data_IF_224421564190
#
_entry.id   IF_224421564190
#
_cell.length_a   1.000
_cell.length_b   1.000
_cell.length_c   1.000
_cell.angle_alpha   90.00
_cell.angle_beta   90.00
_cell.angle_gamma   90.00
#
_symmetry.space_group_name_H-M   'P 1'
#
loop_
_entity.id
_entity.type
_entity.pdbx_description
1 polymer ?
#
# COMPACT_ATOMS: atom_id res chain seq x y z
N UNK A 1 89.99 93.16 -15.04
CA UNK A 1 89.81 92.56 -16.05
C UNK A 1 88.45 91.87 -16.14
N UNK A 2 87.37 92.58 -16.68
CA UNK A 2 86.34 92.25 -16.15
C UNK A 2 85.33 91.53 -17.11
N UNK A 3 83.53 91.58 -16.30
CA UNK A 3 82.64 91.04 -17.78
C UNK A 3 82.00 89.86 -17.86
N UNK A 4 82.02 89.15 -16.55
CA UNK A 4 81.18 87.74 -16.29
C UNK A 4 79.80 87.99 -14.89
N UNK A 5 80.36 89.29 -14.02
CA UNK A 5 79.70 89.30 -12.57
C UNK A 5 78.64 90.36 -13.06
N UNK A 6 77.89 90.31 -14.03
CA UNK A 6 76.74 91.64 -14.24
C UNK A 6 75.50 90.47 -15.27
N UNK A 7 75.69 89.49 -15.53
CA UNK A 7 74.32 88.41 -16.08
C UNK A 7 73.88 87.65 -14.87
N UNK A 8 74.42 87.35 -13.93
CA UNK A 8 73.54 86.42 -12.84
C UNK A 8 73.26 86.76 -11.91
N UNK A 9 73.39 88.30 -11.42
CA UNK A 9 72.56 88.46 -10.51
C UNK A 9 71.07 88.78 -10.73
N UNK A 10 70.59 88.73 -11.92
CA UNK A 10 69.23 89.68 -12.16
C UNK A 10 68.07 87.98 -12.34
N UNK A 11 68.68 87.32 -12.06
CA UNK A 11 68.01 85.74 -11.97
C UNK A 11 66.94 85.50 -9.78
N UNK A 12 67.12 86.52 -9.32
CA UNK A 12 66.54 86.48 -8.10
C UNK A 12 65.09 87.26 -7.73
N UNK A 13 63.73 87.17 -8.04
CA UNK A 13 63.10 88.13 -7.44
C UNK A 13 61.91 88.49 -8.08
N UNK A 14 61.21 87.14 -9.42
CA UNK A 14 59.88 87.04 -9.52
C UNK A 14 59.22 85.70 -8.53
N UNK A 15 59.13 85.51 -7.26
CA UNK A 15 57.85 84.90 -6.62
C UNK A 15 56.84 84.84 -7.68
N UNK A 16 56.41 83.60 -8.45
CA UNK A 16 55.56 83.47 -9.12
C UNK A 16 54.02 83.51 -8.37
N UNK A 17 52.68 84.23 -8.92
CA UNK A 17 51.82 83.54 -7.78
C UNK A 17 51.41 82.10 -8.09
N UNK A 18 50.65 82.17 -6.91
CA UNK A 18 50.59 80.37 -6.76
C UNK A 18 49.19 80.14 -7.62
N UNK A 19 49.75 79.15 -8.28
CA UNK A 19 48.78 78.69 -9.42
C UNK A 19 47.21 78.47 -8.36
N UNK A 20 46.67 79.29 -9.07
CA UNK A 20 45.23 79.36 -9.13
C UNK A 20 44.73 77.78 -8.84
N UNK A 21 44.40 76.86 -8.06
CA UNK A 21 44.14 75.71 -8.16
C UNK A 21 42.27 76.09 -8.19
N UNK A 22 42.32 75.84 -9.64
CA UNK A 22 40.90 75.79 -10.32
C UNK A 22 40.19 74.39 -9.36
N UNK A 23 39.24 75.30 -8.63
CA UNK A 23 38.25 74.05 -7.64
C UNK A 23 37.70 73.42 -9.27
N UNK A 24 38.26 71.90 -9.02
CA UNK A 24 36.97 70.96 -9.64
C UNK A 24 36.06 70.93 -9.19
N UNK A 25 34.61 71.53 -10.30
CA UNK A 25 33.18 71.60 -9.51
C UNK A 25 33.01 69.93 -9.88
N UNK A 26 33.34 69.69 -8.68
CA UNK A 26 32.69 68.03 -8.59
C UNK A 26 31.36 67.69 -9.18
N UNK A 27 31.32 67.51 -10.39
CA UNK A 27 29.97 66.98 -11.00
C UNK A 27 29.05 66.59 -9.90
N UNK A 28 28.05 67.26 -9.82
CA UNK A 28 26.93 66.76 -8.63
C UNK A 28 27.11 65.40 -8.73
N UNK A 29 26.77 64.65 -8.05
CA UNK A 29 26.92 62.71 -8.53
C UNK A 29 25.27 63.11 -8.50
N UNK A 30 24.27 62.40 -9.37
CA UNK A 30 23.14 62.75 -9.75
C UNK A 30 22.75 61.01 -9.45
N UNK A 31 23.39 60.39 -8.10
CA UNK A 31 22.73 59.33 -7.53
C UNK A 31 21.62 59.55 -6.50
N UNK A 32 21.10 60.62 -6.04
CA UNK A 32 20.44 60.88 -5.12
C UNK A 32 18.48 61.11 -6.08
N UNK A 33 19.15 62.03 -7.22
CA UNK A 33 18.20 62.10 -8.09
C UNK A 33 17.66 60.51 -8.83
N UNK A 34 18.71 59.57 -9.01
CA UNK A 34 18.42 58.54 -9.47
C UNK A 34 17.34 57.48 -8.56
N UNK A 35 17.90 57.81 -6.96
CA UNK A 35 17.62 56.74 -5.93
C UNK A 35 15.81 57.81 -5.75
N UNK A 36 15.48 58.82 -6.09
CA UNK A 36 14.18 59.82 -5.75
C UNK A 36 13.72 58.83 -6.41
N UNK A 37 13.81 59.07 -8.29
CA UNK A 37 13.09 58.50 -9.28
C UNK A 37 12.72 56.84 -8.88
N UNK A 38 13.60 56.12 -8.63
CA UNK A 38 13.59 54.62 -8.41
C UNK A 38 12.58 54.52 -7.42
N UNK A 39 12.54 55.25 -6.37
CA UNK A 39 11.38 54.78 -4.99
C UNK A 39 9.96 55.53 -5.80
N UNK A 40 9.91 56.82 -6.06
CA UNK A 40 8.67 57.44 -6.99
C UNK A 40 8.15 56.23 -7.99
N UNK A 41 8.97 55.51 -8.47
CA UNK A 41 8.60 54.41 -9.88
C UNK A 41 8.05 52.84 -8.77
N UNK A 42 8.61 52.40 -7.50
CA UNK A 42 7.98 51.77 -6.89
C UNK A 42 7.02 51.82 -5.84
N UNK A 43 6.39 53.32 -5.49
CA UNK A 43 5.59 53.82 -4.98
C UNK A 43 4.29 53.76 -5.95
N UNK A 44 4.51 54.35 -7.21
CA UNK A 44 3.61 53.90 -8.34
C UNK A 44 2.97 52.66 -8.48
N UNK A 45 4.57 51.97 -8.75
CA UNK A 45 3.61 50.17 -8.96
C UNK A 45 3.08 49.68 -7.62
N UNK A 46 3.13 50.22 -6.35
CA UNK A 46 2.83 49.48 -5.48
C UNK A 46 1.65 49.82 -5.32
N UNK A 47 1.36 51.32 -5.61
CA UNK A 47 -0.62 51.66 -5.68
C UNK A 47 -0.54 50.96 -6.91
N UNK A 48 -0.56 51.07 -8.00
CA UNK A 48 -1.17 50.27 -9.02
C UNK A 48 -1.21 48.62 -8.51
N UNK A 49 -0.52 47.77 -7.77
CA UNK A 49 -0.80 46.88 -7.44
C UNK A 49 -2.08 46.84 -6.58
N UNK A 50 -2.02 47.86 -5.75
CA UNK A 50 -3.15 47.87 -4.54
C UNK A 50 -4.38 48.39 -4.93
N UNK A 51 -4.24 49.24 -5.69
CA UNK A 51 -5.71 49.00 -7.17
C UNK A 51 -5.87 48.29 -7.87
N UNK A 52 -5.28 47.25 -7.92
CA UNK A 52 -5.83 45.79 -8.76
C UNK A 52 -6.02 45.88 -10.54
N UNK A 53 -4.75 47.20 -10.75
CA UNK A 53 -4.87 47.18 -12.06
C UNK A 53 -3.39 46.46 -12.53
N UNK A 54 -2.78 45.97 -11.62
CA UNK A 54 -1.36 45.28 -12.12
C UNK A 54 -1.32 43.82 -11.09
N UNK A 55 -0.40 43.40 -11.51
CA UNK A 55 0.04 42.41 -10.47
C UNK A 55 0.99 42.20 -10.18
N UNK A 56 1.96 42.55 -9.12
CA UNK A 56 3.11 42.51 -8.87
C UNK A 56 3.83 40.91 -8.08
N UNK A 57 2.99 40.10 -7.68
CA UNK A 57 3.19 39.44 -7.57
C UNK A 57 4.40 38.45 -8.23
N UNK A 58 4.25 38.08 -9.33
CA UNK A 58 4.85 37.24 -10.06
C UNK A 58 6.40 37.68 -10.35
N UNK A 59 6.92 38.96 -10.09
CA UNK A 59 7.86 39.97 -10.23
C UNK A 59 8.80 39.80 -8.92
N UNK A 60 7.93 39.86 -7.93
CA UNK A 60 8.44 39.59 -6.43
C UNK A 60 9.07 38.50 -6.12
N UNK A 61 7.93 37.29 -6.09
CA UNK A 61 8.21 36.01 -6.29
C UNK A 61 9.63 35.62 -6.57
N UNK A 62 9.41 36.11 -7.89
CA UNK A 62 10.65 35.62 -8.97
C UNK A 62 12.38 36.46 -8.36
N UNK A 63 12.06 37.57 -7.94
CA UNK A 63 13.23 39.23 -7.59
C UNK A 63 13.78 38.72 -6.47
N UNK A 64 12.28 38.83 -5.23
CA UNK A 64 12.98 39.41 -3.75
C UNK A 64 13.67 38.25 -3.04
N UNK A 65 13.96 36.88 -3.37
CA UNK A 65 14.45 36.12 -3.17
C UNK A 65 15.70 35.57 -3.30
N UNK A 66 15.87 35.91 -4.42
CA UNK A 66 17.60 36.08 -5.23
C UNK A 66 18.23 37.24 -4.53
N UNK A 67 17.45 38.44 -3.85
CA UNK A 67 18.88 39.40 -3.25
C UNK A 67 19.96 38.62 -2.27
N UNK A 68 21.27 39.08 -2.69
CA UNK A 68 21.78 38.67 -1.34
C UNK A 68 22.09 39.18 -0.31
N UNK A 69 22.17 38.12 1.24
CA UNK A 69 22.06 38.89 2.54
C UNK A 69 20.99 39.19 2.56
N UNK A 70 19.77 39.74 2.52
CA UNK A 70 18.13 40.13 2.73
C UNK A 70 17.05 39.41 2.03
N UNK A 71 17.18 38.95 1.36
CA UNK A 71 15.75 38.49 0.08
C UNK A 71 14.99 37.47 1.37
N UNK A 72 15.32 36.52 1.82
CA UNK A 72 14.80 35.94 2.68
C UNK A 72 14.24 36.52 4.00
N UNK A 73 14.79 37.39 4.47
CA UNK A 73 14.00 38.53 5.21
C UNK A 73 13.14 39.38 4.58
N UNK A 74 13.46 39.96 3.75
CA UNK A 74 12.18 40.83 2.87
C UNK A 74 11.31 39.62 2.41
N UNK A 75 11.71 37.89 2.06
CA UNK A 75 10.48 37.78 1.61
C UNK A 75 9.64 36.85 2.75
N UNK A 76 10.06 36.81 3.84
CA UNK A 76 8.90 36.37 5.47
C UNK A 76 8.21 37.97 5.37
N UNK A 77 9.05 39.18 5.53
CA UNK A 77 8.31 39.93 5.40
C UNK A 77 7.12 40.54 4.43
N UNK A 78 6.90 40.36 3.43
CA UNK A 78 6.46 40.42 2.33
C UNK A 78 5.30 39.36 2.19
N UNK A 79 5.26 38.45 2.80
CA UNK A 79 4.21 37.27 3.20
C UNK A 79 4.69 36.20 2.10
N UNK A 80 6.22 36.31 1.36
CA UNK A 80 5.81 35.29 0.35
C UNK A 80 5.99 33.56 0.37
N UNK A 81 5.34 32.40 -0.14
CA UNK A 81 5.38 31.26 0.31
C UNK A 81 6.76 30.85 0.39
N UNK A 82 7.39 30.10 1.66
CA UNK A 82 8.59 29.51 1.43
C UNK A 82 9.43 28.61 0.72
N UNK A 83 7.98 28.17 -0.33
CA UNK A 83 8.18 26.77 -1.40
C UNK A 83 9.12 27.93 -2.62
N UNK A 84 9.11 28.86 -2.99
CA UNK A 84 9.61 29.96 -3.66
C UNK A 84 11.05 30.46 -3.05
N UNK A 85 10.93 30.94 -1.78
CA UNK A 85 12.11 31.14 -1.43
C UNK A 85 13.30 30.10 -1.65
N UNK A 86 13.24 28.86 -1.56
CA UNK A 86 13.92 28.01 -1.17
C UNK A 86 15.16 27.77 -2.41
N UNK A 87 16.38 27.59 -2.14
CA UNK A 87 17.41 27.59 -3.24
C UNK A 87 16.99 26.44 -3.84
N UNK A 88 17.61 25.73 -5.00
CA UNK A 88 17.67 24.84 -5.62
C UNK A 88 17.70 24.09 -5.00
N UNK A 89 19.18 23.66 -4.05
CA UNK A 89 19.48 22.76 -3.19
C UNK A 89 19.07 22.36 -1.97
N UNK A 90 18.49 23.67 -1.43
CA UNK A 90 17.04 23.44 -0.66
C UNK A 90 15.87 22.47 -0.46
N UNK A 91 15.18 22.91 -1.88
CA UNK A 91 14.42 21.91 -2.50
C UNK A 91 14.72 20.51 -2.53
N UNK A 92 15.96 19.97 -3.02
CA UNK A 92 16.56 19.08 -3.24
C UNK A 92 15.96 17.86 -1.89
N UNK A 93 17.09 18.52 -0.77
CA UNK A 93 16.86 18.34 0.35
C UNK A 93 15.73 17.82 0.96
N UNK A 94 14.90 18.86 0.99
CA UNK A 94 12.95 19.05 1.38
C UNK A 94 12.61 17.56 0.29
N UNK A 95 12.83 17.74 -1.08
CA UNK A 95 12.45 16.20 -1.61
C UNK A 95 13.08 15.34 -1.38
N UNK A 96 14.40 14.95 -0.97
CA UNK A 96 14.80 13.58 -0.81
C UNK A 96 14.36 13.13 0.82
N UNK A 97 14.11 14.36 2.02
CA UNK A 97 13.59 14.35 3.19
C UNK A 97 12.02 13.45 3.25
N UNK A 98 11.57 14.10 2.66
CA UNK A 98 10.18 13.47 1.92
C UNK A 98 10.15 12.12 1.21
N UNK A 99 11.00 11.82 0.39
CA UNK A 99 10.94 10.46 -0.57
C UNK A 99 11.48 9.66 0.45
N UNK A 100 12.43 9.36 1.64
CA UNK A 100 12.85 8.84 2.87
C UNK A 100 11.50 9.09 3.31
N UNK A 101 11.07 9.77 4.08
CA UNK A 101 10.09 9.82 4.91
C UNK A 101 9.21 8.45 4.70
N UNK A 102 8.50 8.69 3.37
CA UNK A 102 7.55 7.91 2.99
C UNK A 102 8.26 6.45 2.52
N UNK A 103 8.91 6.07 2.03
CA UNK A 103 10.15 4.77 2.12
C UNK A 103 9.96 3.91 3.20
N UNK A 104 9.93 5.09 4.39
CA UNK A 104 10.50 4.52 6.25
C UNK A 104 8.64 4.01 6.20
N UNK A 105 7.77 5.01 5.79
CA UNK A 105 6.23 4.53 6.06
C UNK A 105 6.03 3.50 5.42
N UNK A 106 6.39 2.80 4.23
CA UNK A 106 5.99 1.79 3.53
C UNK A 106 6.47 0.35 3.73
N UNK A 107 8.13 0.92 4.77
CA UNK A 107 8.73 -0.47 4.86
C UNK A 107 8.10 -0.72 6.19
N UNK A 108 7.80 0.31 7.23
CA UNK A 108 6.29 -0.55 8.40
C UNK A 108 5.31 -0.76 8.10
N UNK A 109 4.81 0.04 7.03
CA UNK A 109 3.55 -0.92 6.67
C UNK A 109 3.69 -2.43 5.93
N UNK A 110 4.72 -2.52 5.28
CA UNK A 110 5.05 -3.82 5.09
C UNK A 110 5.16 -4.71 6.12
N UNK A 111 5.88 -4.46 6.98
CA UNK A 111 6.54 -5.29 7.88
C UNK A 111 5.27 -5.53 9.21
N UNK A 112 4.22 -4.60 9.11
CA UNK A 112 3.41 -5.28 10.18
C UNK A 112 2.31 -5.97 9.08
N UNK A 113 2.22 -5.90 7.80
CA UNK A 113 1.44 -6.67 7.10
C UNK A 113 2.09 -8.12 6.83
N UNK A 114 3.78 -8.19 7.30
CA UNK A 114 4.10 -9.54 7.06
C UNK A 114 3.97 -10.10 8.20
N UNK A 115 4.22 -9.58 9.73
CA UNK A 115 3.61 -9.70 10.55
C UNK A 115 2.16 -10.73 11.08
N UNK A 116 1.31 -9.84 10.53
CA UNK A 116 -0.24 -10.19 10.31
C UNK A 116 -0.16 -11.21 9.21
N UNK A 117 0.69 -11.68 7.84
CA UNK A 117 0.52 -12.87 7.44
C UNK A 117 0.89 -14.04 7.79
N UNK A 118 2.05 -13.78 8.68
CA UNK A 118 2.91 -15.17 9.85
C UNK A 118 1.82 -15.36 10.52
N UNK A 119 1.34 -14.82 11.36
CA UNK A 119 0.05 -15.01 12.61
C UNK A 119 -0.93 -15.84 11.51
N UNK A 120 -1.10 -15.19 10.32
CA UNK A 120 -2.59 -15.95 9.85
C UNK A 120 -2.19 -17.75 9.36
N UNK A 121 -1.00 -17.21 8.80
CA UNK A 121 -0.47 -18.26 8.30
C UNK A 121 -0.26 -19.51 9.62
N UNK A 122 0.18 -19.15 10.73
CA UNK A 122 0.15 -19.77 11.64
C UNK A 122 -1.10 -20.21 12.31
N UNK A 123 -2.10 -19.74 11.99
CA UNK A 123 -3.86 -20.13 12.58
C UNK A 123 -4.09 -21.08 11.80
N UNK A 124 -4.16 -20.79 10.22
CA UNK A 124 -4.96 -21.77 9.24
C UNK A 124 -3.97 -23.23 9.29
N UNK A 125 -2.55 -23.15 9.81
CA UNK A 125 -1.88 -24.49 9.68
C UNK A 125 -2.31 -24.94 10.98
N UNK A 126 -2.40 -24.29 11.92
CA UNK A 126 -3.18 -24.77 13.21
C UNK A 126 -4.54 -25.97 13.00
N UNK A 127 -5.35 -25.04 12.44
CA UNK A 127 -6.29 -25.28 11.79
C UNK A 127 -6.94 -26.34 10.93
N UNK A 128 -5.79 -26.39 10.12
CA UNK A 128 -5.74 -27.63 9.12
C UNK A 128 -5.38 -28.33 9.85
N UNK A 129 -4.24 -28.56 10.99
CA UNK A 129 -4.01 -30.16 11.64
C UNK A 129 -5.21 -30.37 12.52
N UNK A 130 -5.83 -29.35 13.26
CA UNK A 130 -6.97 -30.15 13.75
C UNK A 130 -8.37 -30.45 13.24
N UNK A 131 -8.72 -29.88 12.09
CA UNK A 131 -9.46 -30.90 10.81
C UNK A 131 -9.03 -31.67 10.48
N UNK A 132 -7.79 -32.34 10.19
CA UNK A 132 -6.95 -33.41 9.86
C UNK A 132 -6.94 -34.67 10.79
N UNK A 133 -7.06 -34.18 12.49
CA UNK A 133 -7.31 -34.94 13.52
C UNK A 133 -8.75 -35.32 13.55
N UNK A 134 -9.80 -34.41 13.38
CA UNK A 134 -11.01 -34.45 13.78
C UNK A 134 -12.10 -35.49 11.94
N UNK A 135 -11.31 -35.26 10.68
CA UNK A 135 -10.75 -36.50 9.98
C UNK A 135 -10.64 -37.57 10.04
N UNK A 136 -9.81 -37.86 10.64
CA UNK A 136 -8.94 -39.33 10.93
C UNK A 136 -10.49 -39.87 11.98
N UNK A 137 -10.35 -39.38 13.21
CA UNK A 137 -11.65 -39.74 14.16
C UNK A 137 -12.08 -40.26 13.75
N UNK A 138 -13.04 -39.51 13.05
CA UNK A 138 -14.54 -39.35 12.41
C UNK A 138 -14.27 -40.95 11.30
N UNK A 139 -13.33 -40.60 10.63
CA UNK A 139 -12.85 -42.26 9.89
C UNK A 139 -12.42 -43.39 10.60
N UNK A 140 -11.83 -43.44 11.72
CA UNK A 140 -11.72 -44.43 12.36
C UNK A 140 -13.36 -44.65 13.43
N UNK A 141 -13.98 -43.96 13.42
CA UNK A 141 -15.66 -44.16 14.09
C UNK A 141 -16.52 -44.82 12.85
N UNK A 142 -16.27 -44.05 11.93
CA UNK A 142 -17.13 -43.92 10.82
C UNK A 142 -16.80 -46.06 10.53
N UNK A 143 -16.21 -46.20 10.61
CA UNK A 143 -15.13 -47.64 9.63
C UNK A 143 -14.52 -48.91 11.42
N UNK A 144 -15.15 -47.99 12.46
CA UNK A 144 -15.01 -48.93 13.05
C UNK A 144 -16.22 -49.87 13.30
N UNK A 145 -15.74 -51.53 13.09
CA UNK A 145 -16.95 -52.74 12.74
C UNK A 145 -17.14 -52.80 14.15
N UNK A 146 -19.09 -53.21 14.27
CA UNK A 146 -19.51 -53.44 15.58
C UNK A 146 -18.99 -54.13 16.12
N UNK A 147 -18.45 -54.14 17.86
CA UNK A 147 -17.80 -55.06 18.35
C UNK A 147 -18.91 -55.72 19.31
N UNK A 148 -19.76 -55.88 19.47
CA UNK A 148 -20.99 -56.42 20.06
C UNK A 148 -22.03 -56.87 19.11
N UNK A 149 -23.04 -58.12 19.29
CA UNK A 149 -24.57 -58.14 18.85
C UNK A 149 -25.22 -57.30 18.80
N UNK A 150 -25.36 -56.34 19.27
CA UNK A 150 -26.56 -55.19 19.84
C UNK A 150 -25.77 -54.01 18.97
N UNK A 151 -24.94 -53.93 18.61
CA UNK A 151 -23.89 -53.41 17.82
C UNK A 151 -24.41 -53.08 16.52
N UNK A 152 -24.12 -54.61 16.26
CA UNK A 152 -24.07 -55.05 14.70
C UNK A 152 -25.90 -55.14 14.36
N UNK A 153 -26.65 -55.20 15.09
CA UNK A 153 -28.12 -55.11 14.45
C UNK A 153 -28.56 -53.28 14.45
N UNK A 154 -28.32 -52.48 15.67
CA UNK A 154 -28.24 -51.06 15.45
C UNK A 154 -27.26 -50.75 14.04
N UNK A 155 -25.98 -51.31 13.49
CA UNK A 155 -25.68 -50.81 12.40
C UNK A 155 -26.52 -51.18 11.45
N UNK A 156 -26.90 -52.16 10.76
CA UNK A 156 -27.86 -52.64 9.75
C UNK A 156 -28.87 -52.09 9.75
N UNK A 157 -29.67 -51.31 10.99
CA UNK A 157 -30.84 -50.95 11.41
C UNK A 157 -30.52 -49.76 10.48
N UNK A 158 -29.45 -48.76 11.08
CA UNK A 158 -28.73 -48.08 10.88
C UNK A 158 -29.11 -47.71 8.93
N UNK A 159 -28.02 -48.40 8.78
CA UNK A 159 -27.64 -48.84 7.15
C UNK A 159 -29.19 -48.91 6.57
N UNK A 160 -29.67 -49.67 7.01
CA UNK A 160 -31.22 -50.25 6.39
C UNK A 160 -32.16 -48.43 6.04
N UNK A 161 -32.41 -48.11 7.12
CA UNK A 161 -32.74 -46.70 7.12
C UNK A 161 -32.34 -45.84 5.75
N UNK A 162 -31.06 -45.51 5.76
CA UNK A 162 -30.24 -45.07 5.17
C UNK A 162 -30.59 -45.33 3.54
N UNK A 163 -30.51 -46.61 3.12
CA UNK A 163 -31.10 -47.07 2.11
C UNK A 163 -32.60 -47.23 1.63
N UNK A 164 -33.11 -46.78 2.24
CA UNK A 164 -34.44 -46.54 2.65
C UNK A 164 -35.01 -45.48 2.35
N UNK A 165 -34.53 -44.40 2.67
CA UNK A 165 -34.20 -42.88 1.74
C UNK A 165 -33.93 -42.65 0.72
N UNK A 166 -32.91 -43.41 -0.04
CA UNK A 166 -32.52 -43.20 -1.64
C UNK A 166 -33.51 -43.97 -2.17
N UNK A 167 -33.78 -43.79 -3.63
CA UNK A 167 -33.90 -44.31 -4.53
C UNK A 167 -33.75 -45.92 -4.98
N UNK A 168 -34.88 -46.69 -4.79
CA UNK A 168 -34.67 -48.25 -4.74
C UNK A 168 -33.73 -48.50 -5.75
N UNK A 169 -33.53 -48.00 -7.19
CA UNK A 169 -32.25 -47.69 -7.90
C UNK A 169 -31.65 -47.94 -7.75
N UNK A 170 -30.95 -46.82 -6.75
CA UNK A 170 -29.60 -46.38 -6.27
C UNK A 170 -29.49 -47.43 -5.14
N UNK A 171 -30.40 -47.83 -4.48
CA UNK A 171 -30.15 -48.91 -3.46
C UNK A 171 -29.65 -50.14 -4.07
N UNK A 172 -30.26 -50.83 -5.03
CA UNK A 172 -29.89 -52.25 -6.04
C UNK A 172 -28.44 -51.64 -6.22
N UNK A 173 -27.80 -50.99 -7.22
CA UNK A 173 -26.63 -51.10 -7.58
C UNK A 173 -25.27 -50.62 -6.37
N UNK A 174 -25.99 -50.33 -5.03
CA UNK A 174 -24.70 -50.23 -4.09
C UNK A 174 -25.04 -51.82 -3.21
N UNK A 175 -26.37 -51.99 -2.93
CA UNK A 175 -26.60 -53.64 -2.15
C UNK A 175 -25.47 -54.41 -3.03
N UNK A 176 -25.78 -54.60 -4.63
CA UNK A 176 -25.04 -55.48 -5.66
C UNK A 176 -23.21 -55.83 -5.55
N UNK A 177 -22.72 -54.35 -4.82
CA UNK A 177 -21.60 -54.18 -4.62
C UNK A 177 -20.99 -54.79 -3.41
N UNK A 178 -22.21 -55.13 -2.50
CA UNK A 178 -21.51 -55.01 -1.34
C UNK A 178 -21.18 -56.88 -1.09
N UNK A 179 -20.61 -57.62 0.04
CA UNK A 179 -20.84 -58.96 0.46
C UNK A 179 -21.78 -59.26 0.25
N UNK A 180 -22.09 -60.66 0.07
CA UNK A 180 -23.23 -61.80 -0.33
C UNK A 180 -24.21 -61.45 1.09
N UNK A 181 -23.05 -61.77 2.41
CA UNK A 181 -23.27 -62.01 3.34
C UNK A 181 -24.14 -60.73 4.08
N UNK A 182 -23.82 -59.93 4.06
CA UNK A 182 -24.19 -58.38 4.97
C UNK A 182 -25.52 -58.21 3.52
N UNK A 183 -25.03 -57.96 2.32
CA UNK A 183 -26.64 -58.20 1.63
C UNK A 183 -28.03 -59.04 2.25
N UNK A 184 -27.37 -59.91 2.65
CA UNK A 184 -28.83 -61.06 2.53
C UNK A 184 -29.24 -60.35 3.98
N UNK A 185 -28.04 -59.89 5.04
CA UNK A 185 -28.53 -59.18 6.75
C UNK A 185 -29.47 -58.17 6.35
N UNK A 186 -28.69 -57.23 5.08
CA UNK A 186 -29.71 -55.63 5.22
C UNK A 186 -31.28 -56.14 4.81
N UNK A 187 -31.08 -57.02 3.52
CA UNK A 187 -32.53 -57.12 2.76
C UNK A 187 -33.33 -57.69 3.69
N UNK A 188 -33.19 -58.91 4.50
CA UNK A 188 -33.67 -59.45 5.47
C UNK A 188 -34.39 -58.46 6.61
N UNK A 189 -33.68 -57.51 7.39
CA UNK A 189 -33.99 -56.62 7.97
C UNK A 189 -35.12 -55.35 7.27
N UNK A 190 -35.20 -55.01 6.06
CA UNK A 190 -36.20 -54.20 5.47
C UNK A 190 -37.16 -54.74 5.52
N UNK A 191 -38.37 -53.67 5.64
CA UNK A 191 -39.79 -54.10 4.99
C UNK A 191 -39.89 -54.72 3.84
N UNK A 192 -40.75 -55.31 3.60
CA UNK A 192 -41.42 -56.02 2.45
C UNK A 192 -41.24 -55.37 1.27
N UNK A 193 -42.19 -54.38 1.23
CA UNK A 193 -42.37 -53.15 0.04
C UNK A 193 -40.61 -52.63 -0.38
N UNK A 194 -39.94 -52.31 0.30
CA UNK A 194 -38.71 -51.58 0.01
C UNK A 194 -37.83 -52.86 -0.26
N UNK A 195 -37.50 -54.29 0.27
CA UNK A 195 -37.01 -55.37 -0.02
C UNK A 195 -37.30 -55.50 -1.48
N UNK A 196 -38.38 -55.98 -2.23
CA UNK A 196 -39.06 -55.96 -3.58
C UNK A 196 -38.94 -54.74 -3.84
N UNK A 197 -39.25 -53.86 -3.80
CA UNK A 197 -38.35 -52.23 -4.73
C UNK A 197 -37.09 -52.02 -5.39
N UNK A 198 -36.34 -53.02 -4.46
CA UNK A 198 -34.85 -53.06 -4.55
C UNK A 198 -34.34 -54.56 -5.20
N UNK A 199 -35.00 -55.67 -4.90
CA UNK A 199 -34.36 -56.71 -5.25
C UNK A 199 -35.16 -57.19 -7.42
N UNK A 200 -36.21 -56.30 -7.32
CA UNK A 200 -36.86 -55.96 -8.79
C UNK A 200 -35.94 -55.03 -9.80
N UNK A 201 -35.11 -54.07 -9.29
CA UNK A 201 -33.90 -53.14 -9.74
C UNK A 201 -32.66 -53.60 -10.26
N UNK A 202 -32.71 -54.67 -9.51
CA UNK A 202 -31.20 -55.61 -9.15
C UNK A 202 -30.93 -56.01 -10.60
N UNK A 203 -29.82 -56.72 -11.19
CA UNK A 203 -29.55 -58.10 -12.02
C UNK A 203 -30.08 -59.09 -11.49
N UNK A 204 -31.00 -59.34 -12.49
CA UNK A 204 -31.71 -61.03 -12.26
C UNK A 204 -30.91 -61.89 -11.69
N UNK A 205 -29.77 -62.60 -11.91
CA UNK A 205 -28.98 -63.61 -11.46
C UNK A 205 -28.46 -63.29 -9.90
N UNK A 206 -28.33 -61.79 -9.98
CA UNK A 206 -27.82 -61.23 -8.26
C UNK A 206 -28.83 -61.57 -7.40
N UNK A 207 -30.66 -61.24 -7.91
CA UNK A 207 -31.58 -61.09 -7.27
C UNK A 207 -31.93 -62.26 -6.52
N UNK A 208 -31.47 -63.41 -7.67
CA UNK A 208 -32.29 -64.74 -7.53
C UNK A 208 -31.24 -65.16 -6.52
N UNK A 209 -29.61 -65.16 -6.38
CA UNK A 209 -29.25 -65.62 -5.65
C UNK A 209 -29.17 -64.85 -4.23
N UNK A 210 -29.50 -63.77 -3.72
CA UNK A 210 -29.63 -63.05 -2.46
C UNK A 210 -31.35 -63.89 -2.20
N UNK A 211 -31.94 -63.91 -2.77
CA UNK A 211 -33.45 -64.31 -2.91
C UNK A 211 -33.25 -66.00 -1.92
N UNK A 212 -32.94 -66.93 -2.91
CA UNK A 212 -32.46 -67.92 -2.31
C UNK A 212 -31.39 -68.16 -1.26
N UNK A 213 -30.46 -67.09 -1.14
CA UNK A 213 -30.11 -67.13 0.36
C UNK A 213 -31.19 -66.40 1.55
N UNK A 214 -32.21 -65.91 1.44
CA UNK A 214 -32.64 -64.85 2.45
C UNK A 214 -33.80 -66.42 2.66
N UNK A 215 -34.44 -67.07 1.91
CA UNK A 215 -35.11 -68.16 1.78
C UNK A 215 -34.57 -69.45 2.79
N UNK A 216 -33.30 -69.40 2.87
CA UNK A 216 -32.69 -70.53 3.22
C UNK A 216 -32.09 -69.83 4.56
N UNK A 217 -31.63 -68.54 4.94
CA UNK A 217 -31.70 -67.75 6.10
C UNK A 217 -32.64 -67.65 6.84
N UNK A 218 -33.99 -68.00 6.71
CA UNK A 218 -35.09 -67.55 7.15
C UNK A 218 -36.23 -68.86 7.71
N UNK A 219 -35.24 -70.23 7.41
CA UNK A 219 -35.92 -71.40 7.47
C UNK A 219 -35.37 -71.66 9.15
N UNK A 220 -34.55 -70.62 10.14
CA UNK A 220 -34.00 -71.04 11.62
C UNK A 220 -34.41 -70.26 12.88
#
# INVERSE_FOLDING_TARGET
MPEEEMELERAEGEVAPPPRKKKKKTKGSKLPFLLLVLLMAAGVGAGLHIAGAWDARPLLYASVPKIPWIGNDLAKLTGIPEEYTLTVEQRRRLELQRWNDRLDELERSLKERETALEALSADLEARSISVEKKEAEFTLKENKPPESPEEEKAYVDMLMRTYQEISPRRAALIIEQLREDLAVKMLAAMPQDARASILGRMEAARAARLTERLAAGGSR
#
